data_IF_827790165276
#
_entry.id   IF_827790165276
#
_cell.length_a   1.000
_cell.length_b   1.000
_cell.length_c   1.000
_cell.angle_alpha   90.00
_cell.angle_beta   90.00
_cell.angle_gamma   90.00
#
_symmetry.space_group_name_H-M   'P 1'
#
loop_
_entity.id
_entity.type
_entity.pdbx_description
1 polymer ?
#
# COMPACT_ATOMS: atom_id res chain seq x y z
N UNK A 1 23.14 -17.42 -40.20
CA UNK A 1 21.28 -17.35 -39.65
C UNK A 1 21.22 -17.71 -38.50
N UNK A 2 21.95 -18.74 -37.91
CA UNK A 2 21.74 -18.84 -36.09
C UNK A 2 21.89 -17.45 -35.04
N UNK A 3 22.89 -16.41 -35.41
CA UNK A 3 23.02 -15.44 -34.78
C UNK A 3 22.16 -14.19 -35.07
N UNK A 4 20.94 -14.20 -36.36
CA UNK A 4 20.42 -13.01 -36.27
C UNK A 4 18.71 -13.52 -35.74
N UNK A 5 18.57 -14.82 -35.65
CA UNK A 5 17.79 -15.21 -34.66
C UNK A 5 17.86 -15.59 -33.02
N UNK A 6 19.05 -15.94 -32.66
CA UNK A 6 19.41 -15.50 -31.38
C UNK A 6 19.07 -14.11 -30.29
N UNK A 7 19.47 -12.98 -31.52
CA UNK A 7 19.63 -11.20 -31.36
C UNK A 7 18.07 -11.07 -31.59
N UNK A 8 17.19 -11.74 -32.20
CA UNK A 8 15.88 -11.34 -32.22
C UNK A 8 15.03 -12.15 -31.30
N UNK A 9 15.58 -13.37 -30.68
CA UNK A 9 14.86 -14.08 -29.52
C UNK A 9 15.45 -13.23 -28.38
N UNK A 10 16.54 -12.17 -28.14
CA UNK A 10 17.04 -11.95 -26.98
C UNK A 10 15.78 -10.71 -26.96
N UNK A 11 15.95 -10.24 -28.23
CA UNK A 11 15.27 -8.40 -28.42
C UNK A 11 13.65 -8.66 -28.19
N UNK A 12 12.82 -9.62 -28.00
CA UNK A 12 11.81 -10.32 -27.92
C UNK A 12 11.59 -10.34 -26.57
N UNK A 13 12.93 -11.18 -26.11
CA UNK A 13 12.66 -10.94 -24.19
C UNK A 13 12.97 -10.08 -23.32
N UNK A 14 13.84 -9.18 -24.46
CA UNK A 14 14.15 -7.57 -23.68
C UNK A 14 13.12 -6.91 -23.37
N UNK A 15 12.12 -7.22 -23.20
CA UNK A 15 11.24 -6.28 -23.75
C UNK A 15 11.07 -4.99 -21.98
N UNK A 16 11.79 -3.92 -22.42
CA UNK A 16 11.68 -3.00 -21.39
C UNK A 16 9.95 -3.14 -20.59
N UNK A 17 10.42 -3.09 -19.50
CA UNK A 17 9.09 -2.89 -18.96
C UNK A 17 8.57 -1.77 -18.29
N UNK A 18 7.11 -1.78 -19.15
CA UNK A 18 6.71 -0.34 -19.62
C UNK A 18 6.67 0.14 -18.03
N UNK A 19 6.21 1.44 -17.96
CA UNK A 19 5.58 2.32 -16.88
C UNK A 19 4.25 1.91 -15.92
N UNK A 20 3.53 1.15 -17.05
CA UNK A 20 2.32 0.57 -17.29
C UNK A 20 2.86 -1.27 -16.05
N UNK A 21 3.87 -1.43 -16.59
CA UNK A 21 3.88 -2.88 -16.27
C UNK A 21 4.67 -2.33 -14.95
N UNK A 22 5.22 -1.71 -14.48
CA UNK A 22 6.09 -1.04 -12.83
C UNK A 22 5.03 -0.63 -12.16
N UNK A 23 3.80 0.06 -12.78
CA UNK A 23 2.68 0.55 -12.04
C UNK A 23 1.85 -0.48 -11.79
N UNK A 24 1.01 -1.38 -12.40
CA UNK A 24 0.36 -2.49 -12.12
C UNK A 24 1.07 -4.21 -12.27
N UNK A 25 2.34 -4.50 -12.74
CA UNK A 25 2.49 -6.09 -12.14
C UNK A 25 3.54 -6.21 -11.35
N UNK A 26 3.79 -7.26 -10.65
CA UNK A 26 4.56 -7.62 -10.14
C UNK A 26 6.21 -8.41 -11.00
N UNK A 27 7.28 -8.73 -9.99
CA UNK A 27 8.23 -8.88 -10.81
C UNK A 27 7.95 -10.66 -11.43
N UNK A 28 6.69 -11.15 -11.44
CA UNK A 28 6.53 -11.93 -12.20
C UNK A 28 5.41 -11.92 -13.01
N UNK A 29 5.44 -10.64 -13.78
CA UNK A 29 4.34 -9.93 -15.15
C UNK A 29 3.04 -10.48 -14.33
N UNK A 30 2.61 -10.48 -13.04
CA UNK A 30 1.25 -10.77 -13.30
C UNK A 30 0.53 -9.24 -12.81
N UNK A 31 -0.88 -9.05 -13.30
CA UNK A 31 -1.23 -7.64 -12.73
C UNK A 31 -1.86 -7.85 -11.08
N UNK A 32 -1.34 -6.87 -10.21
CA UNK A 32 -1.69 -6.95 -9.04
C UNK A 32 -2.40 -5.46 -8.71
N UNK A 33 -3.57 -5.25 -8.87
CA UNK A 33 -4.34 -3.95 -7.75
C UNK A 33 -4.71 -4.29 -6.73
N UNK A 34 -5.00 -5.68 -6.59
CA UNK A 34 -5.20 -6.25 -5.36
C UNK A 34 -5.21 -7.75 -4.79
N UNK A 35 -4.17 -7.09 -3.10
CA UNK A 35 -3.68 -9.00 -2.62
C UNK A 35 -4.94 -8.95 -1.68
N UNK A 36 -4.61 -10.21 -1.13
CA UNK A 36 -5.03 -10.49 0.47
C UNK A 36 -4.77 -9.55 1.36
N UNK A 37 -5.71 -8.87 2.36
CA UNK A 37 -5.30 -7.96 3.04
C UNK A 37 -4.56 -8.30 3.79
N UNK A 38 -3.44 -7.51 4.23
CA UNK A 38 -2.27 -7.80 5.42
C UNK A 38 -2.91 -7.61 6.91
N UNK A 39 -2.20 -7.99 7.87
CA UNK A 39 -2.85 -8.14 9.38
C UNK A 39 -3.06 -6.43 9.56
N UNK A 40 -2.04 -5.71 9.39
CA UNK A 40 -2.35 -3.88 9.64
C UNK A 40 -2.86 -3.43 9.26
N UNK A 41 -3.88 -3.67 7.94
CA UNK A 41 -4.75 -3.10 7.63
C UNK A 41 -6.37 -3.12 8.45
N UNK A 42 -6.10 -5.06 8.55
CA UNK A 42 -7.39 -5.41 8.95
C UNK A 42 -7.99 -5.17 10.49
N UNK A 43 -6.89 -5.10 11.13
CA UNK A 43 -6.51 -4.57 12.29
C UNK A 43 -7.01 -3.06 12.74
N UNK A 44 -6.13 -2.27 11.40
CA UNK A 44 -6.57 -0.30 11.68
C UNK A 44 -8.09 -0.27 11.63
N UNK A 45 -8.49 -0.62 10.18
CA UNK A 45 -9.93 -0.42 9.77
C UNK A 45 -10.69 -1.06 10.27
N UNK A 46 -10.87 -1.95 11.28
CA UNK A 46 -11.73 -3.06 12.61
C UNK A 46 -11.71 -1.79 13.80
N UNK A 47 -10.74 -1.33 14.11
CA UNK A 47 -9.66 -0.29 15.00
C UNK A 47 -11.01 1.03 14.96
N UNK A 48 -10.44 1.40 14.26
CA UNK A 48 -10.88 2.68 13.67
C UNK A 48 -12.83 2.59 13.57
N UNK A 49 -12.92 1.41 13.06
CA UNK A 49 -14.33 1.46 12.74
C UNK A 49 -15.27 1.59 14.22
N UNK A 50 -14.47 0.43 15.04
CA UNK A 50 -14.73 0.60 16.32
C UNK A 50 -14.88 1.76 17.46
N UNK A 51 -13.74 2.89 16.71
CA UNK A 51 -13.83 3.98 17.61
C UNK A 51 -14.91 5.01 17.01
N UNK A 52 -15.28 4.60 15.64
CA UNK A 52 -16.11 5.76 15.42
C UNK A 52 -17.71 5.18 16.15
N UNK A 53 -18.13 4.22 16.34
CA UNK A 53 -19.54 3.47 16.78
C UNK A 53 -19.43 3.83 18.23
N UNK A 54 -18.50 3.60 19.26
CA UNK A 54 -18.21 3.26 20.05
C UNK A 54 -18.40 5.07 21.40
N UNK A 55 -19.06 4.52 22.07
CA UNK A 55 -19.26 6.41 22.92
C UNK A 55 -18.04 6.89 23.67
N UNK A 56 -17.89 7.85 23.74
CA UNK A 56 -16.83 8.36 24.06
C UNK A 56 -16.61 7.82 25.59
N UNK A 57 -14.50 7.77 25.24
CA UNK A 57 -14.16 7.51 26.89
C UNK A 57 -12.85 6.66 26.06
N UNK A 58 -12.08 6.60 27.53
CA UNK A 58 -10.88 5.93 27.50
C UNK A 58 -10.75 4.79 26.48
N UNK A 59 -11.91 3.89 26.17
CA UNK A 59 -11.39 2.87 25.49
C UNK A 59 -11.60 3.05 23.68
N UNK A 60 -12.68 4.35 23.77
CA UNK A 60 -12.55 5.17 22.09
C UNK A 60 -11.24 5.74 22.28
N UNK A 61 -10.46 6.35 22.97
CA UNK A 61 -9.77 6.69 22.71
C UNK A 61 -8.41 5.74 22.52
N UNK A 62 -8.40 4.70 23.03
CA UNK A 62 -7.52 3.29 23.11
C UNK A 62 -7.22 2.93 21.39
N UNK A 63 -8.87 2.33 21.31
CA UNK A 63 -8.84 2.07 19.64
C UNK A 63 -8.24 2.91 18.75
N UNK A 64 -8.77 4.32 18.97
CA UNK A 64 -8.24 5.57 17.77
C UNK A 64 -6.43 5.14 17.93
N UNK A 65 -6.03 5.09 18.94
CA UNK A 65 -4.52 5.01 19.13
C UNK A 65 -4.19 4.02 18.45
N UNK A 66 -4.67 1.96 18.90
CA UNK A 66 -4.95 1.20 17.84
C UNK A 66 -4.48 1.22 16.66
N UNK A 67 -6.02 1.78 16.05
CA UNK A 67 -6.46 2.41 14.96
C UNK A 67 -5.07 3.12 14.34
N UNK A 68 -4.99 4.19 14.54
CA UNK A 68 -3.77 4.91 14.13
C UNK A 68 -2.51 3.89 13.92
N UNK A 69 -1.90 3.43 14.66
CA UNK A 69 -0.66 2.73 14.65
C UNK A 69 -0.75 1.50 13.43
N UNK A 70 -1.85 0.83 13.59
CA UNK A 70 -2.02 -0.25 12.86
C UNK A 70 -2.25 0.48 11.25
N UNK A 71 -2.90 1.24 11.28
CA UNK A 71 -3.09 2.01 10.06
C UNK A 71 -1.81 2.55 9.24
N UNK A 72 -0.89 3.08 10.11
CA UNK A 72 0.53 3.72 9.83
C UNK A 72 1.54 2.40 9.64
N UNK A 73 1.46 1.36 10.56
CA UNK A 73 2.35 0.40 10.00
C UNK A 73 2.59 -0.25 8.73
N UNK A 74 0.60 -0.55 8.49
CA UNK A 74 0.07 -0.83 6.77
C UNK A 74 0.91 0.29 6.04
N UNK A 75 0.44 1.65 5.93
CA UNK A 75 0.40 2.58 5.07
C UNK A 75 2.04 2.55 5.06
N UNK A 76 2.79 2.32 5.78
CA UNK A 76 4.40 1.86 5.99
C UNK A 76 5.02 1.04 5.12
N UNK A 77 4.78 -0.12 5.27
CA UNK A 77 4.58 -1.83 4.63
C UNK A 77 4.60 -1.38 3.08
N UNK A 78 3.36 -1.20 2.76
CA UNK A 78 2.98 -0.43 1.74
C UNK A 78 3.66 0.62 0.86
N UNK A 79 4.43 1.52 1.30
CA UNK A 79 5.33 2.41 1.06
C UNK A 79 6.32 1.28 0.84
N UNK A 80 6.80 1.07 1.36
CA UNK A 80 8.47 0.29 1.26
C UNK A 80 9.04 -1.14 0.58
N UNK A 81 8.00 -1.91 1.25
CA UNK A 81 7.72 -3.13 0.76
C UNK A 81 6.61 -3.57 -0.37
N UNK A 82 5.77 -2.34 -0.95
CA UNK A 82 5.12 -2.40 -2.07
C UNK A 82 5.52 -3.11 -3.20
N UNK A 83 5.00 -4.30 -3.90
CA UNK A 83 5.37 -4.89 -5.11
C UNK A 83 5.44 -3.97 -6.64
N UNK A 84 4.52 -2.91 -6.26
CA UNK A 84 4.79 -1.87 -7.52
C UNK A 84 4.09 -0.75 -6.95
N UNK A 85 4.44 0.27 -8.10
CA UNK A 85 4.92 1.20 -7.49
C UNK A 85 2.93 2.45 -7.25
N UNK A 86 1.52 1.31 -7.80
CA UNK A 86 0.53 1.71 -7.31
C UNK A 86 0.30 1.50 -5.86
N UNK A 87 1.20 0.28 -5.30
CA UNK A 87 1.01 0.03 -3.52
C UNK A 87 1.85 1.09 -3.02
N UNK A 88 2.71 1.23 -3.33
CA UNK A 88 3.63 2.53 -3.19
C UNK A 88 2.74 3.70 -2.68
N UNK A 89 2.14 3.86 -3.87
CA UNK A 89 1.88 5.45 -3.70
C UNK A 89 0.49 5.27 -2.90
N UNK A 90 -0.13 4.05 -2.72
CA UNK A 90 -1.15 3.76 -1.75
C UNK A 90 -0.67 3.63 -0.11
N UNK A 91 0.37 3.60 0.03
CA UNK A 91 1.39 3.48 1.25
C UNK A 91 1.39 5.02 1.43
N UNK A 92 1.90 5.93 0.77
CA UNK A 92 1.95 7.21 0.57
C UNK A 92 0.70 7.90 1.08
N UNK A 93 -0.08 7.37 -0.24
CA UNK A 93 -1.34 8.59 0.32
C UNK A 93 -2.14 8.06 1.88
N UNK A 94 -1.91 7.29 2.36
CA UNK A 94 -2.12 6.33 3.42
C UNK A 94 -1.42 7.22 4.78
N UNK A 95 -0.26 7.14 4.60
CA UNK A 95 0.71 8.19 5.37
C UNK A 95 0.34 9.92 5.60
N UNK A 96 0.23 10.16 4.03
CA UNK A 96 0.11 11.78 3.71
C UNK A 96 -1.17 12.08 5.10
N UNK A 97 -2.43 11.21 4.47
CA UNK A 97 -3.67 11.29 5.33
C UNK A 97 -3.75 10.92 6.54
N UNK A 98 -2.98 10.14 7.20
CA UNK A 98 -2.75 9.75 8.55
C UNK A 98 -2.65 11.11 9.36
N UNK A 99 -1.12 11.29 8.80
CA UNK A 99 -0.87 12.27 9.57
C UNK A 99 -1.38 14.23 9.08
N UNK A 100 -1.98 14.42 8.12
CA UNK A 100 -3.09 15.36 7.64
C UNK A 100 -4.44 15.33 8.55
N UNK A 101 -4.44 13.89 8.62
CA UNK A 101 -5.91 13.72 9.96
C UNK A 101 -5.46 13.82 11.61
N UNK A 102 -4.67 13.62 11.67
CA UNK A 102 -3.49 13.70 13.13
C UNK A 102 -3.48 15.06 13.71
N UNK A 103 -2.90 16.17 12.19
CA UNK A 103 -3.43 17.54 12.80
C UNK A 103 -4.34 17.88 12.50
N UNK A 104 -5.05 17.94 11.73
CA UNK A 104 -6.83 18.56 11.91
C UNK A 104 -7.16 18.37 13.63
N UNK A 105 -7.41 16.90 13.92
CA UNK A 105 -7.66 16.51 15.24
C UNK A 105 -7.25 17.56 15.99
N UNK A 106 -5.65 17.88 15.86
CA UNK A 106 -5.37 18.54 17.21
C UNK A 106 -5.37 20.24 17.15
N UNK A 107 -5.95 20.83 16.13
CA UNK A 107 -6.21 21.75 15.75
C UNK A 107 -5.05 22.80 16.06
N UNK A 108 -4.14 22.45 15.16
CA UNK A 108 -3.02 23.71 14.89
C UNK A 108 -3.37 24.43 13.28
#
# INVERSE_FOLDING_TARGET
>A
MTSELNRGLEKAEAKQPTLFDRTFRDSEGNIVIAQMPNLPILVGTTALFLHFVLPGGTLQATLGLVGFGALFTWAWQELFDGVNYFRRSLGLLGLVGLIALGLNLNGV
#
